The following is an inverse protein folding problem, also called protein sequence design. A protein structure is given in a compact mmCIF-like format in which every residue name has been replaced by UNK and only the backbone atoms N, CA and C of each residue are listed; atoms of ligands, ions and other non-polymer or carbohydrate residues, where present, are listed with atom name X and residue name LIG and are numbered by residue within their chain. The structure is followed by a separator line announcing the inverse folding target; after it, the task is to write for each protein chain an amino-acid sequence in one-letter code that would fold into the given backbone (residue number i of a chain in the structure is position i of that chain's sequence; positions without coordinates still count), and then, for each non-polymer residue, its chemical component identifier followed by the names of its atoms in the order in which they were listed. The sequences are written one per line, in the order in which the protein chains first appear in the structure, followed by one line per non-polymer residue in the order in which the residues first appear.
data_IF_135116860411
#
_entry.id   IF_135116860411
#
_cell.length_a   1.000
_cell.length_b   1.000
_cell.length_c   1.000
_cell.angle_alpha   90.00
_cell.angle_beta   90.00
_cell.angle_gamma   90.00
#
_symmetry.space_group_name_H-M   'P 1'
#
loop_
_entity.id
_entity.type
_entity.pdbx_description
1 polymer ?
#
# COMPACT_ATOMS: atom_id res chain seq x y z
N UNK A 1 -29.85 -55.34 -82.43
CA UNK A 1 -29.86 -54.36 -83.52
C UNK A 1 -29.61 -52.67 -82.77
N UNK A 2 -28.48 -52.12 -83.01
CA UNK A 2 -27.54 -51.15 -82.53
C UNK A 2 -28.54 -49.70 -82.80
N UNK A 3 -28.07 -48.40 -82.36
CA UNK A 3 -26.57 -48.02 -81.94
C UNK A 3 -26.62 -47.38 -80.31
N UNK A 4 -25.69 -46.92 -79.90
CA UNK A 4 -24.64 -46.17 -79.98
C UNK A 4 -24.64 -44.90 -79.50
N UNK A 5 -24.04 -44.09 -79.17
CA UNK A 5 -22.97 -42.43 -79.38
C UNK A 5 -23.34 -41.75 -78.31
N UNK A 6 -22.40 -41.47 -77.17
CA UNK A 6 -21.57 -40.36 -77.27
C UNK A 6 -21.56 -39.64 -77.85
N UNK A 7 -21.44 -38.31 -77.66
CA UNK A 7 -20.09 -37.26 -77.07
C UNK A 7 -20.28 -35.88 -77.03
N UNK A 8 -19.28 -34.81 -76.46
CA UNK A 8 -19.61 -34.08 -75.33
C UNK A 8 -19.65 -32.51 -75.87
N UNK A 9 -19.69 -31.39 -74.51
CA UNK A 9 -19.54 -30.25 -74.65
C UNK A 9 -19.37 -29.49 -73.15
N UNK A 10 -18.40 -29.52 -71.96
CA UNK A 10 -17.35 -28.19 -72.47
C UNK A 10 -18.20 -27.20 -72.43
N UNK A 11 -18.51 -25.85 -71.54
CA UNK A 11 -17.74 -24.57 -71.74
C UNK A 11 -18.18 -24.37 -69.84
N UNK A 12 -17.14 -23.20 -69.83
CA UNK A 12 -16.89 -22.79 -68.72
C UNK A 12 -16.99 -21.38 -68.63
N UNK A 13 -17.73 -20.81 -67.53
CA UNK A 13 -17.72 -19.24 -67.30
C UNK A 13 -17.91 -18.85 -65.67
N UNK A 14 -17.29 -18.93 -64.61
CA UNK A 14 -16.57 -17.46 -64.27
C UNK A 14 -17.53 -17.12 -63.44
N UNK A 15 -16.99 -16.54 -62.08
CA UNK A 15 -16.85 -15.91 -61.19
C UNK A 15 -18.34 -15.67 -60.70
N UNK A 16 -18.24 -16.04 -59.10
CA UNK A 16 -19.04 -14.71 -57.91
C UNK A 16 -18.31 -15.30 -56.60
N UNK A 17 -17.25 -14.76 -56.33
CA UNK A 17 -16.75 -14.87 -55.16
C UNK A 17 -17.14 -13.54 -54.72
N UNK A 18 -18.63 -13.59 -53.97
CA UNK A 18 -18.85 -12.49 -53.41
C UNK A 18 -18.27 -12.39 -52.25
N UNK A 19 -17.29 -11.34 -51.76
CA UNK A 19 -16.14 -10.68 -51.08
C UNK A 19 -17.31 -9.68 -50.33
N UNK A 20 -18.05 -10.38 -49.43
CA UNK A 20 -18.76 -10.00 -48.32
C UNK A 20 -17.16 -9.51 -47.12
N UNK A 21 -16.92 -8.04 -47.26
CA UNK A 21 -16.01 -7.27 -46.67
C UNK A 21 -17.15 -6.67 -45.86
N UNK A 22 -18.07 -7.52 -44.76
CA UNK A 22 -18.40 -7.40 -43.62
C UNK A 22 -17.04 -6.17 -42.59
N UNK A 23 -17.43 -4.77 -43.34
CA UNK A 23 -16.70 -3.88 -42.41
C UNK A 23 -17.54 -3.83 -41.32
N UNK A 24 -16.49 -4.70 -40.17
CA UNK A 24 -17.01 -4.09 -39.21
C UNK A 24 -16.68 -2.99 -38.80
N UNK A 25 -17.79 -1.77 -39.55
CA UNK A 25 -17.21 -0.25 -38.55
C UNK A 25 -17.47 -0.70 -37.26
N UNK A 26 -15.99 -1.63 -36.12
CA UNK A 26 -15.52 -1.05 -35.43
C UNK A 26 -16.43 0.98 -34.95
N UNK A 27 -17.36 0.62 -33.88
CA UNK A 27 -17.75 1.88 -33.65
C UNK A 27 -16.51 1.85 -32.55
N UNK A 28 -15.41 3.09 -33.13
CA UNK A 28 -14.20 3.46 -32.27
C UNK A 28 -15.48 4.33 -30.97
N UNK A 29 -15.95 3.80 -30.36
CA UNK A 29 -16.67 4.39 -28.82
C UNK A 29 -15.04 5.36 -28.53
N UNK A 30 -15.21 6.10 -29.00
CA UNK A 30 -13.74 6.36 -27.77
C UNK A 30 -14.11 6.61 -26.36
N UNK A 31 -12.83 5.19 -25.96
CA UNK A 31 -13.18 5.13 -24.38
C UNK A 31 -13.25 6.68 -24.07
N UNK A 32 -14.15 6.84 -23.07
CA UNK A 32 -13.92 7.83 -22.30
C UNK A 32 -12.66 7.40 -21.11
N UNK A 33 -11.45 8.35 -21.10
CA UNK A 33 -10.74 8.19 -20.25
C UNK A 33 -11.31 7.40 -18.88
N UNK A 34 -10.71 6.89 -18.08
CA UNK A 34 -11.32 6.57 -16.92
C UNK A 34 -10.69 7.29 -15.90
N UNK A 35 -11.74 8.01 -15.35
CA UNK A 35 -11.69 8.89 -14.46
C UNK A 35 -11.36 8.36 -13.21
N UNK A 36 -11.39 7.34 -12.38
CA UNK A 36 -11.42 6.93 -11.24
C UNK A 36 -11.72 5.16 -11.65
N UNK A 37 -10.84 4.73 -10.74
CA UNK A 37 -10.44 3.18 -10.64
C UNK A 37 -10.92 2.73 -9.30
N UNK A 38 -11.43 2.05 -9.18
CA UNK A 38 -12.04 1.19 -8.35
C UNK A 38 -11.71 -0.23 -7.96
N UNK A 39 -11.03 -0.53 -6.97
CA UNK A 39 -10.37 -1.81 -6.97
C UNK A 39 -9.94 -1.86 -5.12
N UNK A 40 -9.66 -3.52 -4.89
CA UNK A 40 -9.63 -3.55 -3.39
C UNK A 40 -8.46 -3.55 -3.11
N UNK A 41 -7.60 -3.86 -3.90
CA UNK A 41 -6.10 -4.01 -4.47
C UNK A 41 -5.61 -3.48 -5.57
N UNK A 42 -4.28 -2.65 -5.46
CA UNK A 42 -3.85 -2.69 -6.48
C UNK A 42 -2.02 -2.52 -6.39
N UNK A 43 -1.31 -3.34 -6.85
CA UNK A 43 0.28 -4.04 -6.87
C UNK A 43 0.74 -3.24 -7.64
N UNK A 44 1.98 -2.38 -7.33
CA UNK A 44 2.76 -2.00 -8.22
C UNK A 44 4.11 -2.90 -7.97
N UNK A 45 4.43 -3.86 -9.18
CA UNK A 45 5.74 -4.83 -9.04
C UNK A 45 6.35 -4.11 -9.47
N UNK A 46 8.19 -4.91 -10.01
CA UNK A 46 9.26 -4.49 -10.18
C UNK A 46 9.92 -5.28 -11.74
N UNK A 47 10.81 -5.46 -12.24
CA UNK A 47 11.32 -6.07 -13.44
C UNK A 47 10.61 -7.53 -13.31
N UNK A 48 10.59 -8.18 -12.01
CA UNK A 48 10.96 -9.16 -11.84
C UNK A 48 8.93 -9.73 -11.68
N UNK A 49 8.09 -9.10 -11.37
CA UNK A 49 6.73 -9.26 -11.24
C UNK A 49 6.50 -8.87 -9.82
N UNK A 50 7.44 -8.69 -8.89
CA UNK A 50 7.12 -8.83 -7.36
C UNK A 50 6.96 -7.71 -7.05
N UNK A 51 5.64 -7.27 -6.19
CA UNK A 51 5.11 -6.51 -5.65
C UNK A 51 6.38 -5.91 -4.85
N UNK A 52 6.46 -4.68 -4.94
CA UNK A 52 7.50 -3.14 -4.11
C UNK A 52 6.65 -2.06 -2.95
N UNK A 53 5.29 -2.07 -4.05
CA UNK A 53 4.02 -1.19 -3.31
C UNK A 53 2.66 -1.78 -3.28
N UNK A 54 2.30 -1.81 -2.32
CA UNK A 54 0.69 -2.13 -2.33
C UNK A 54 -0.51 -1.52 -1.53
N UNK A 55 -1.35 -0.71 -2.62
CA UNK A 55 -2.26 -0.17 -2.00
C UNK A 55 -3.85 -0.89 -1.39
N UNK A 56 -4.25 -1.16 -0.84
CA UNK A 56 -5.11 -2.33 -0.54
C UNK A 56 -6.21 -1.59 1.15
N UNK A 57 -7.61 -2.42 0.40
CA UNK A 57 -8.56 -1.92 1.89
C UNK A 57 -9.53 -3.52 2.17
N UNK A 58 -9.08 -4.13 2.63
CA UNK A 58 -7.83 -4.25 3.28
C UNK A 58 -6.38 -4.52 3.25
N UNK A 59 -5.66 -4.33 3.81
CA UNK A 59 -4.40 -4.93 3.56
C UNK A 59 -4.27 -5.97 3.92
N UNK A 60 -3.30 -6.77 2.78
CA UNK A 60 -2.94 -8.52 2.90
C UNK A 60 -1.62 -8.78 4.41
N UNK A 61 -2.03 -9.32 5.25
CA UNK A 61 -1.12 -10.08 6.57
C UNK A 61 0.53 -9.77 5.96
N UNK A 62 1.49 -9.36 6.53
CA UNK A 62 2.55 -9.30 6.49
C UNK A 62 3.03 -11.12 6.33
N UNK A 63 3.61 -11.08 5.80
CA UNK A 63 4.31 -12.62 5.15
C UNK A 63 5.05 -12.98 6.80
N UNK A 64 4.41 -14.70 7.01
CA UNK A 64 4.65 -15.44 8.53
C UNK A 64 4.04 -14.45 9.36
N UNK A 65 3.24 -13.72 9.70
CA UNK A 65 2.43 -13.06 10.36
C UNK A 65 1.13 -12.56 10.02
N UNK A 66 0.81 -11.93 11.26
CA UNK A 66 -1.11 -11.93 11.55
C UNK A 66 -0.96 -10.60 12.14
N UNK A 67 -1.97 -9.46 11.07
CA UNK A 67 -2.41 -8.30 11.64
C UNK A 67 -3.26 -8.22 13.18
N UNK A 68 -2.53 -7.59 14.20
CA UNK A 68 -3.57 -7.65 15.33
C UNK A 68 -5.04 -6.98 14.87
N UNK A 69 -5.15 -5.92 14.35
CA UNK A 69 -6.05 -5.72 13.71
C UNK A 69 -6.19 -4.83 11.82
N UNK A 70 -7.37 -5.15 11.38
CA UNK A 70 -7.68 -4.41 10.36
C UNK A 70 -7.22 -3.16 9.66
N UNK A 71 -6.16 -3.01 8.58
CA UNK A 71 -5.50 -2.29 8.29
C UNK A 71 -6.12 -1.64 6.59
N UNK A 72 -5.82 -0.22 6.50
CA UNK A 72 -6.00 0.61 5.38
C UNK A 72 -4.91 1.18 4.40
N UNK A 73 -4.81 1.20 3.72
CA UNK A 73 -3.83 1.75 2.78
C UNK A 73 -2.56 1.41 2.08
N UNK A 74 -1.79 1.71 2.20
CA UNK A 74 0.07 1.14 1.72
C UNK A 74 1.00 0.33 2.70
N UNK A 75 1.18 -0.89 1.94
CA UNK A 75 2.27 -0.85 2.18
C UNK A 75 3.80 -0.70 1.50
N UNK A 76 4.76 -0.60 1.99
CA UNK A 76 6.54 -1.24 1.46
C UNK A 76 7.15 -2.92 1.52
N UNK A 77 7.03 -3.10 0.42
CA UNK A 77 7.68 -4.22 0.29
C UNK A 77 9.29 -4.61 -0.05
N UNK A 78 9.90 -5.18 0.26
CA UNK A 78 11.25 -5.60 0.44
C UNK A 78 11.35 -6.38 -1.29
N UNK A 79 12.17 -6.74 -1.40
CA UNK A 79 12.40 -7.99 -3.16
C UNK A 79 12.05 -9.39 -2.63
N UNK A 80 11.85 -9.41 -1.14
CA UNK A 80 11.56 -10.88 -1.18
C UNK A 80 9.67 -11.19 -0.70
N UNK A 81 9.21 -9.37 -0.70
CA UNK A 81 7.64 -9.47 -0.55
C UNK A 81 7.85 -9.71 0.80
N UNK A 82 8.22 -9.05 1.70
CA UNK A 82 8.39 -8.81 2.92
C UNK A 82 8.14 -7.64 3.31
N UNK A 83 6.99 -7.33 4.27
CA UNK A 83 6.61 -5.74 4.84
C UNK A 83 7.53 -4.87 5.45
N UNK A 84 8.39 -3.72 5.14
CA UNK A 84 9.36 -3.24 5.60
C UNK A 84 8.59 -1.86 6.23
N UNK A 85 7.16 -1.54 6.48
CA UNK A 85 6.64 -0.73 6.62
C UNK A 85 5.36 -0.28 5.45
N UNK A 86 4.65 0.65 6.02
CA UNK A 86 4.12 1.08 5.26
C UNK A 86 2.78 2.87 5.71
N UNK A 87 1.86 3.21 4.59
CA UNK A 87 0.67 4.17 5.52
C UNK A 87 0.08 3.16 6.19
N UNK A 88 -0.67 3.22 6.79
CA UNK A 88 -1.89 2.88 7.44
C UNK A 88 -3.11 3.38 7.97
N UNK A 89 -4.47 3.34 7.80
CA UNK A 89 -5.59 3.40 8.72
C UNK A 89 -5.79 2.49 9.57
N UNK A 90 -6.20 2.33 10.66
CA UNK A 90 -6.51 1.98 11.84
C UNK A 90 -7.45 1.52 12.75
N UNK A 91 -9.02 1.67 11.80
CA UNK A 91 -9.93 2.37 12.43
C UNK A 91 -10.61 2.32 14.19
N UNK A 92 -10.46 0.64 14.21
CA UNK A 92 -10.53 -0.03 15.78
C UNK A 92 -9.76 0.33 16.77
N UNK A 93 -8.97 1.41 16.50
CA UNK A 93 -7.93 1.79 17.59
C UNK A 93 -7.59 3.54 17.47
N UNK A 94 -8.20 3.53 16.34
CA UNK A 94 -8.43 5.15 15.94
C UNK A 94 -6.69 5.62 15.88
N UNK A 95 -6.16 5.11 15.10
CA UNK A 95 -4.64 5.28 14.56
C UNK A 95 -4.47 5.37 12.93
N UNK A 96 -3.35 6.77 12.60
CA UNK A 96 -3.22 6.90 10.97
C UNK A 96 -2.18 7.13 11.04
N UNK A 97 -1.36 6.43 10.41
CA UNK A 97 0.49 6.35 10.49
C UNK A 97 1.26 6.11 9.70
N UNK A 98 2.24 6.74 9.17
CA UNK A 98 3.47 6.24 8.88
C UNK A 98 4.19 5.49 9.43
N UNK A 99 4.94 4.15 9.08
CA UNK A 99 5.66 3.10 9.96
C UNK A 99 7.19 2.82 8.82
N UNK A 100 8.01 2.36 9.61
CA UNK A 100 8.86 1.54 9.03
C UNK A 100 9.77 0.45 9.90
N UNK A 101 9.57 -0.56 9.61
CA UNK A 101 9.68 -1.47 10.17
C UNK A 101 10.89 -2.19 9.94
N UNK A 102 11.61 -2.68 11.57
CA UNK A 102 13.12 -3.08 11.66
C UNK A 102 12.98 -4.76 10.90
N UNK A 103 14.18 -5.20 10.51
CA UNK A 103 14.02 -6.42 10.51
C UNK A 103 13.77 -7.35 11.13
N UNK A 104 13.70 -7.19 12.41
CA UNK A 104 12.54 -8.43 13.49
C UNK A 104 10.77 -8.15 12.82
N UNK A 105 10.86 -7.36 12.16
CA UNK A 105 9.56 -7.16 11.93
C UNK A 105 8.59 -6.58 13.02
N UNK A 106 9.04 -5.14 13.45
CA UNK A 106 8.06 -4.63 14.86
C UNK A 106 8.63 -3.45 13.41
N UNK A 107 7.73 -2.25 14.17
CA UNK A 107 7.21 -1.15 13.69
C UNK A 107 8.69 0.00 14.24
N UNK A 108 9.79 -0.11 14.08
CA UNK A 108 10.85 0.49 14.49
C UNK A 108 11.09 2.12 14.23
N UNK A 109 10.70 3.11 13.64
CA UNK A 109 9.71 4.20 13.21
C UNK A 109 8.53 4.26 13.11
N UNK A 110 7.19 5.69 13.83
CA UNK A 110 6.16 5.62 13.42
C UNK A 110 6.19 7.13 13.24
N UNK A 111 5.36 7.77 12.82
CA UNK A 111 5.00 8.81 12.47
C UNK A 111 3.23 9.08 12.00
N UNK A 112 2.73 9.75 13.21
CA UNK A 112 1.23 9.87 12.22
C UNK A 112 0.51 10.47 14.24
N UNK A 113 -0.87 9.69 13.85
CA UNK A 113 -1.90 10.32 14.76
C UNK A 113 -2.38 9.01 15.47
N UNK A 114 -2.40 9.08 16.64
CA UNK A 114 -2.84 8.37 17.49
C UNK A 114 -4.23 8.81 18.54
N UNK A 115 -5.11 8.27 18.30
CA UNK A 115 -6.37 9.11 19.05
C UNK A 115 -6.54 10.76 19.15
N UNK A 116 -6.35 11.23 17.35
CA UNK A 116 -6.17 12.35 17.13
C UNK A 116 -4.77 12.77 17.88
N UNK A 117 -3.93 12.59 18.76
CA UNK A 117 -3.05 13.70 18.78
C UNK A 117 -1.50 12.71 18.27
N UNK A 118 -1.16 14.34 17.20
CA UNK A 118 0.15 13.67 16.71
C UNK A 118 1.20 13.14 17.89
N UNK A 119 1.81 12.01 17.32
CA UNK A 119 3.34 11.16 17.65
C UNK A 119 4.07 11.14 16.64
N UNK A 120 5.48 10.88 16.94
CA UNK A 120 6.19 10.36 16.10
C UNK A 120 6.97 9.10 17.40
N UNK A 121 7.34 8.20 17.25
CA UNK A 121 8.06 6.88 18.12
C UNK A 121 8.90 6.58 17.02
N UNK A 122 10.28 6.47 18.26
CA UNK A 122 11.32 5.66 17.44
C UNK A 122 11.65 4.49 18.50
N UNK A 123 11.31 2.93 17.73
CA UNK A 123 11.31 1.84 18.62
C UNK A 123 12.95 0.92 18.01
N UNK A 124 13.20 0.16 19.12
CA UNK A 124 14.70 -0.37 19.13
C UNK A 124 14.39 -1.64 20.33
N UNK A 125 15.11 -3.03 19.91
CA UNK A 125 14.46 -3.98 20.62
C UNK A 125 13.11 -4.26 21.34
N UNK A 126 12.53 -3.91 20.66
CA UNK A 126 10.77 -4.06 21.02
C UNK A 126 10.41 -2.55 21.48
N UNK A 127 11.42 -1.96 22.50
CA UNK A 127 10.39 -0.73 22.92
C UNK A 127 10.99 0.51 22.44
N UNK A 128 9.89 1.36 22.81
CA UNK A 128 10.28 2.84 22.92
C UNK A 128 11.60 3.29 23.61
N UNK A 129 12.27 4.41 22.27
CA UNK A 129 13.45 5.29 22.58
C UNK A 129 13.34 6.42 22.97
N UNK A 130 12.27 7.18 22.05
CA UNK A 130 11.75 8.39 21.95
C UNK A 130 10.39 8.44 21.14
N UNK A 131 9.87 9.09 21.90
CA UNK A 131 8.45 9.33 21.76
C UNK A 131 8.45 11.05 21.58
N UNK A 132 7.94 11.84 20.84
CA UNK A 132 8.12 13.02 20.48
C UNK A 132 6.24 13.27 20.21
N UNK A 133 5.32 14.05 20.64
CA UNK A 133 4.15 14.38 20.60
C UNK A 133 3.52 15.35 21.48
N UNK A 134 1.85 15.01 21.29
CA UNK A 134 1.27 15.51 22.54
C UNK A 134 0.66 14.56 23.42
N UNK A 135 1.50 14.84 24.44
CA UNK A 135 1.36 13.95 25.42
C UNK A 135 0.29 14.62 26.79
N UNK A 136 -0.68 14.27 27.17
CA UNK A 136 -1.71 14.52 28.07
C UNK A 136 -2.45 16.22 27.66
N UNK A 137 -2.00 16.64 26.50
CA UNK A 137 -2.15 18.03 26.46
C UNK A 137 -1.09 18.73 25.90
N UNK A 138 0.28 18.09 26.47
CA UNK A 138 1.56 19.20 26.40
C UNK A 138 2.43 18.57 25.09
N UNK A 139 2.92 19.34 24.33
CA UNK A 139 3.71 19.22 23.51
C UNK A 139 5.28 18.65 24.27
N UNK A 140 5.82 17.31 23.84
CA UNK A 140 6.51 16.82 25.07
C UNK A 140 7.58 15.94 23.59
N UNK A 141 8.88 15.94 24.34
CA UNK A 141 9.80 14.39 24.04
C UNK A 141 10.49 13.84 25.06
N UNK A 142 10.02 12.57 25.08
CA UNK A 142 10.51 11.82 26.21
C UNK A 142 11.58 11.01 25.79
N UNK A 143 12.24 10.71 26.15
CA UNK A 143 13.31 10.14 26.40
C UNK A 143 13.24 8.34 26.90
N UNK A 144 13.64 7.57 26.85
CA UNK A 144 13.83 5.96 27.56
C UNK A 144 14.81 5.30 27.70
N UNK A 145 15.45 5.11 28.63
CA UNK A 145 16.27 4.06 28.62
C UNK A 145 16.57 2.68 28.15
N UNK A 146 17.19 1.43 28.63
CA UNK A 146 17.27 0.08 27.93
C UNK A 146 16.04 -0.64 28.25
N UNK A 147 15.51 -0.15 28.84
CA UNK A 147 14.21 -0.85 29.57
C UNK A 147 12.82 -0.28 29.53
N UNK A 148 13.16 0.90 28.74
CA UNK A 148 12.35 1.34 28.16
C UNK A 148 11.01 2.47 29.28
N UNK A 149 11.77 3.05 30.56
CA UNK A 149 11.50 3.41 31.16
C UNK A 149 11.96 5.03 30.95
N UNK A 150 10.95 6.31 30.70
CA UNK A 150 11.14 7.31 30.67
C UNK A 150 12.41 7.96 31.68
N UNK A 151 13.27 8.23 31.19
CA UNK A 151 14.60 9.11 31.74
C UNK A 151 14.67 10.16 31.91
N UNK A 152 13.73 10.81 30.88
CA UNK A 152 14.28 12.50 30.29
C UNK A 152 13.09 13.05 29.56
N UNK A 153 12.25 14.09 30.37
CA UNK A 153 11.05 14.66 29.08
C UNK A 153 11.18 16.10 29.65
N UNK A 154 10.70 16.47 28.33
CA UNK A 154 11.23 18.04 27.84
C UNK A 154 9.63 18.25 27.51
N UNK A 155 9.24 19.59 27.72
CA UNK A 155 7.88 19.64 28.09
C UNK A 155 7.54 21.10 27.60
N UNK A 156 6.84 22.00 26.71
CA UNK A 156 6.29 23.15 27.07
C UNK A 156 4.42 23.27 26.76
N UNK A 157 4.28 23.46 28.03
CA UNK A 157 2.76 23.63 27.97
C UNK A 157 1.66 24.39 27.59
N UNK A 158 0.60 25.17 26.87
CA UNK A 158 -0.39 25.71 26.47
C UNK A 158 -0.23 27.26 26.39
N UNK A 159 0.34 27.33 27.94
CA UNK A 159 1.05 29.16 28.45
C UNK A 159 2.67 29.42 27.70
N UNK A 160 2.87 28.61 27.11
CA UNK A 160 4.46 28.24 26.70
C UNK A 160 5.47 28.29 27.81
N UNK A 161 5.23 27.72 29.18
CA UNK A 161 6.17 27.05 30.36
C UNK A 161 6.54 26.04 30.08
N UNK A 162 8.00 26.05 30.45
CA UNK A 162 8.93 24.97 29.78
C UNK A 162 9.15 23.90 31.17
N UNK A 163 9.48 22.69 31.00
CA UNK A 163 9.98 21.61 31.95
C UNK A 163 10.19 20.51 31.52
N UNK A 164 11.42 20.56 32.43
CA UNK A 164 12.08 19.68 32.28
C UNK A 164 12.05 18.42 33.71
N UNK A 165 11.50 16.99 32.74
CA UNK A 165 11.24 16.39 33.99
C UNK A 165 13.04 15.00 34.04
N UNK A 166 13.27 14.58 34.97
CA UNK A 166 14.43 13.43 34.93
C UNK A 166 16.21 14.01 34.96
N UNK A 167 15.66 15.43 34.82
CA UNK A 167 17.56 16.14 35.49
C UNK A 167 17.91 15.87 37.00
N UNK A 168 18.58 15.30 37.16
CA UNK A 168 19.36 15.99 38.52
C UNK A 168 20.41 16.70 37.63
N UNK A 169 20.44 17.81 38.37
CA UNK A 169 21.56 18.78 38.59
C UNK A 169 23.29 17.95 38.62
N UNK A 170 24.22 18.18 37.59
CA UNK A 170 25.08 17.94 37.70
C UNK A 170 25.95 18.29 39.12
N UNK A 171 26.72 17.35 39.70
CA UNK A 171 27.33 17.74 41.06
C UNK A 171 28.46 18.46 40.50
#
# INVERSE_FOLDING_TARGET
MPPALFRPFMLAAVSSVSLFLGTCVGSTAATRPVDTLSVRQLDIVDEHGQARVRIGAPLPDPQGLKRAVTAYGLQFLSPSGQEIGGLAMLDSIDFRGLCFDSEESYEAMCMGLEKDRPTVTFRHDWKERITLGVVDGVASIVLHDAQGTPRLKLEVDKDGKTRTVGLTSAP
#
